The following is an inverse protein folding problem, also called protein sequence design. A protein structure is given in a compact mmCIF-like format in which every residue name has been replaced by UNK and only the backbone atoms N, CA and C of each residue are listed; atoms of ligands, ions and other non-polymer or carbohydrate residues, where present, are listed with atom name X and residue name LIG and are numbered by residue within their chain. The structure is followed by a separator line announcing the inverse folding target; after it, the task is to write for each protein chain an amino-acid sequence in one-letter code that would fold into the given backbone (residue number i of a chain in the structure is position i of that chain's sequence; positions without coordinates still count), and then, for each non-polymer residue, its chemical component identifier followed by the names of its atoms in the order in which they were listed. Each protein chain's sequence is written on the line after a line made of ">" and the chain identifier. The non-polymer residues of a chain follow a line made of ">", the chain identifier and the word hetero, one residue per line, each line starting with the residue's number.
data_IF_780473208647
#
_entry.id   IF_780473208647
#
_cell.length_a   1.000
_cell.length_b   1.000
_cell.length_c   1.000
_cell.angle_alpha   90.00
_cell.angle_beta   90.00
_cell.angle_gamma   90.00
#
_symmetry.space_group_name_H-M   'P 1'
#
loop_
_entity.id
_entity.type
_entity.pdbx_description
1 polymer ?
#
# COMPACT_ATOMS: atom_id res chain seq x y z
N UNK A 1 28.49 18.53 -0.11
CA UNK A 1 27.60 19.04 1.07
C UNK A 1 26.69 17.83 1.66
N UNK A 2 27.33 17.97 2.52
CA UNK A 2 26.42 16.56 3.50
C UNK A 2 25.36 17.53 4.49
N UNK A 3 24.28 17.16 3.46
CA UNK A 3 23.09 18.19 4.56
C UNK A 3 23.40 17.84 5.83
N UNK A 4 22.96 18.56 7.07
CA UNK A 4 22.50 18.10 8.12
C UNK A 4 21.61 17.43 8.36
N UNK A 5 21.32 16.19 8.42
CA UNK A 5 20.31 15.33 8.39
C UNK A 5 19.24 15.93 10.13
N UNK A 6 18.74 16.92 10.26
CA UNK A 6 18.21 17.44 11.40
C UNK A 6 17.51 16.32 11.83
N UNK A 7 17.42 16.24 13.35
CA UNK A 7 16.66 14.84 13.87
C UNK A 7 15.42 14.74 13.43
N UNK A 8 14.83 14.06 13.05
CA UNK A 8 12.86 13.73 12.96
C UNK A 8 12.00 14.40 13.99
N UNK A 9 10.92 15.23 13.76
CA UNK A 9 10.16 15.63 14.99
C UNK A 9 9.44 14.11 15.47
N UNK A 10 9.34 14.29 17.13
CA UNK A 10 8.74 13.12 17.48
C UNK A 10 7.18 12.77 16.89
N UNK A 11 6.98 11.65 16.82
CA UNK A 11 5.41 11.45 16.38
C UNK A 11 4.58 11.20 17.30
N UNK A 12 3.48 11.60 18.17
CA UNK A 12 3.24 11.46 19.53
C UNK A 12 2.41 10.45 19.92
N UNK A 13 2.23 9.20 18.79
CA UNK A 13 1.40 8.17 18.87
C UNK A 13 1.75 7.53 17.22
N UNK A 14 3.31 6.71 17.79
CA UNK A 14 3.57 6.12 16.43
C UNK A 14 2.64 4.64 16.10
N UNK A 15 2.41 3.75 16.94
CA UNK A 15 1.87 2.32 17.37
C UNK A 15 0.42 2.49 17.25
N UNK A 16 -0.05 1.37 17.06
CA UNK A 16 -1.90 1.50 17.06
C UNK A 16 -2.29 -0.13 17.74
N UNK A 17 -1.02 -0.54 18.16
CA UNK A 17 -0.74 -1.71 19.08
C UNK A 17 -1.39 -2.95 18.05
N UNK A 18 -2.28 -3.65 18.58
CA UNK A 18 -2.05 -5.99 17.18
C UNK A 18 -3.80 -5.09 17.36
N UNK A 19 -4.66 -4.70 18.12
CA UNK A 19 -6.23 -5.23 17.86
C UNK A 19 -6.87 -3.90 17.54
N UNK A 20 -7.81 -3.86 16.88
CA UNK A 20 -9.19 -2.92 16.59
C UNK A 20 -9.18 -2.07 18.01
N UNK A 21 -9.68 -3.01 19.02
CA UNK A 21 -10.46 -2.54 20.49
C UNK A 21 -8.85 -1.72 20.79
N UNK A 22 -7.73 -2.24 21.13
CA UNK A 22 -6.19 -1.47 21.20
C UNK A 22 -6.31 -0.02 20.45
N UNK A 23 -6.65 -0.05 19.33
CA UNK A 23 -6.56 0.78 18.23
C UNK A 23 -7.35 2.17 18.68
N UNK A 24 -8.56 1.56 18.89
CA UNK A 24 -9.45 2.74 19.01
C UNK A 24 -9.25 2.80 20.84
N UNK A 25 -8.78 2.30 21.65
CA UNK A 25 -8.49 2.90 22.80
C UNK A 25 -6.92 4.09 22.93
N UNK A 26 -6.24 3.90 22.30
CA UNK A 26 -5.33 4.73 21.97
C UNK A 26 -5.80 5.59 20.71
N UNK A 27 -6.73 5.97 20.35
CA UNK A 27 -7.44 7.01 19.65
C UNK A 27 -6.86 7.05 18.63
N UNK A 28 -6.29 5.93 17.44
CA UNK A 28 -5.94 5.74 15.99
C UNK A 28 -7.18 5.90 15.00
N UNK A 29 -7.16 5.37 13.68
CA UNK A 29 -8.15 5.49 13.05
C UNK A 29 -8.05 4.83 12.11
N UNK A 30 -9.16 4.21 11.67
CA UNK A 30 -9.33 3.27 10.57
C UNK A 30 -9.18 3.81 9.05
N UNK A 31 -8.06 3.33 8.47
CA UNK A 31 -8.21 3.80 7.08
C UNK A 31 -8.63 2.46 6.06
N UNK A 32 -9.64 2.42 5.75
CA UNK A 32 -10.21 1.49 4.93
C UNK A 32 -9.41 1.33 3.59
N UNK A 33 -8.91 2.42 2.68
CA UNK A 33 -8.45 2.39 1.43
C UNK A 33 -7.12 1.93 1.94
N UNK A 34 -6.32 1.91 3.01
CA UNK A 34 -5.32 0.81 3.25
C UNK A 34 -5.54 -0.32 4.17
N UNK A 35 -6.87 -0.71 4.65
CA UNK A 35 -7.14 -1.45 5.42
C UNK A 35 -6.23 -1.37 6.48
N UNK A 36 -6.04 -0.40 7.13
CA UNK A 36 -5.32 -0.25 8.19
C UNK A 36 -5.64 0.95 9.71
N UNK A 37 -5.23 0.44 10.67
CA UNK A 37 -5.29 1.15 12.02
C UNK A 37 -4.07 1.92 11.96
N UNK A 38 -4.25 3.19 11.83
CA UNK A 38 -2.77 4.19 11.45
C UNK A 38 -3.19 5.25 12.69
N UNK A 39 -1.95 5.50 13.31
CA UNK A 39 -1.83 7.38 13.48
C UNK A 39 -2.60 8.70 13.16
N UNK A 40 -3.29 9.11 14.22
CA UNK A 40 -3.91 10.54 13.63
C UNK A 40 -2.90 11.15 12.68
N UNK A 41 -1.81 11.29 12.86
CA UNK A 41 -0.52 12.23 12.50
C UNK A 41 -0.13 11.49 10.93
N UNK A 42 -0.48 10.48 10.85
CA UNK A 42 -0.37 9.52 9.52
C UNK A 42 -1.38 9.08 8.78
N UNK A 43 -2.96 9.83 9.56
CA UNK A 43 -4.31 9.20 8.86
C UNK A 43 -4.05 10.45 7.66
N UNK A 44 -4.44 10.37 6.41
CA UNK A 44 -5.21 11.12 5.58
C UNK A 44 -6.94 11.45 5.29
N UNK A 45 -7.22 11.75 5.78
CA UNK A 45 -8.84 12.69 5.98
C UNK A 45 -9.26 13.18 4.61
N UNK A 46 -8.24 13.68 3.96
CA UNK A 46 -9.27 13.60 2.38
C UNK A 46 -8.74 12.47 0.84
N UNK A 47 -8.05 11.89 1.39
CA UNK A 47 -8.17 10.49 1.06
C UNK A 47 -8.48 9.71 1.22
N UNK A 48 -9.18 9.71 2.28
CA UNK A 48 -9.92 8.35 3.05
C UNK A 48 -11.38 9.22 2.41
N UNK A 49 -11.88 10.50 2.71
CA UNK A 49 -12.87 11.05 2.06
C UNK A 49 -13.06 10.79 0.35
N UNK A 50 -12.07 10.28 -0.29
CA UNK A 50 -11.92 10.66 -2.02
C UNK A 50 -12.46 8.93 -1.85
N UNK A 51 -12.13 8.03 -1.27
CA UNK A 51 -12.13 6.68 -1.34
C UNK A 51 -13.56 6.62 -0.64
N UNK A 52 -14.40 6.91 0.14
CA UNK A 52 -16.14 6.77 1.10
C UNK A 52 -16.74 7.48 0.01
N UNK A 53 -16.67 8.18 -0.94
CA UNK A 53 -17.55 8.80 -1.97
C UNK A 53 -17.84 7.42 -2.89
N UNK A 54 -17.11 6.35 -2.92
CA UNK A 54 -17.59 4.96 -3.87
C UNK A 54 -18.25 4.24 -2.96
N UNK A 55 -19.40 3.30 -3.65
CA UNK A 55 -19.62 2.34 -2.43
C UNK A 55 -18.86 0.77 -2.96
N UNK A 56 -17.91 0.63 -1.81
CA UNK A 56 -17.50 -0.25 -2.05
C UNK A 56 -17.76 -1.85 -1.47
N UNK A 57 -17.79 -2.84 -2.46
CA UNK A 57 -18.01 -4.13 -1.96
C UNK A 57 -16.60 -5.03 -1.40
N UNK A 58 -16.62 -6.10 -0.32
CA UNK A 58 -15.57 -6.76 -0.04
C UNK A 58 -16.16 -8.11 -0.28
N UNK A 59 -15.10 -9.28 -0.39
CA UNK A 59 -15.79 -10.59 -0.69
C UNK A 59 -14.84 -10.97 0.30
N UNK A 60 -15.26 -12.71 0.64
CA UNK A 60 -14.76 -13.12 2.03
C UNK A 60 -13.49 -14.32 0.81
N UNK A 61 -14.08 -14.86 -0.38
CA UNK A 61 -13.00 -15.33 -0.92
C UNK A 61 -12.51 -14.50 -2.38
N UNK A 62 -11.37 -15.08 -3.15
CA UNK A 62 -11.36 -14.65 -4.55
C UNK A 62 -11.69 -14.99 -5.66
N UNK A 63 -13.40 -15.53 -5.13
CA UNK A 63 -14.62 -15.45 -6.08
C UNK A 63 -15.22 -14.69 -6.40
N UNK A 64 -15.82 -14.21 -7.06
CA UNK A 64 -17.16 -13.31 -7.18
C UNK A 64 -18.30 -13.72 -6.49
N UNK A 65 -19.04 -12.89 -5.52
CA UNK A 65 -19.83 -13.49 -4.34
C UNK A 65 -20.78 -12.73 -5.20
N UNK A 66 -22.22 -13.63 -5.17
CA UNK A 66 -23.65 -12.63 -5.32
C UNK A 66 -23.01 -11.17 -4.74
N UNK A 67 -24.24 -10.45 -4.75
CA UNK A 67 -23.97 -9.31 -4.34
C UNK A 67 -24.86 -9.36 -2.57
N UNK A 68 -26.00 -10.21 -2.34
CA UNK A 68 -26.32 -9.95 -1.14
C UNK A 68 -24.94 -11.15 -0.40
N UNK A 69 -24.18 -11.69 -1.28
CA UNK A 69 -22.93 -12.51 -0.03
C UNK A 69 -21.60 -11.33 0.28
N UNK A 70 -21.56 -10.07 -0.29
CA UNK A 70 -20.67 -9.60 -0.09
C UNK A 70 -20.66 -8.42 1.37
N UNK A 71 -19.73 -8.51 1.78
CA UNK A 71 -19.60 -7.81 2.81
C UNK A 71 -20.11 -5.84 2.72
N UNK A 72 -20.72 -5.42 3.53
CA UNK A 72 -21.16 -4.25 3.37
C UNK A 72 -19.54 -3.75 3.97
N UNK A 73 -19.51 -2.28 3.24
CA UNK A 73 -18.60 -0.98 3.49
C UNK A 73 -18.86 -0.87 5.03
N UNK A 74 -19.66 -0.64 5.67
CA UNK A 74 -19.93 -0.17 6.88
C UNK A 74 -19.39 -1.30 7.54
N UNK A 75 -19.41 -2.89 7.67
CA UNK A 75 -19.14 -3.53 7.94
C UNK A 75 -17.62 -3.44 7.85
N UNK A 76 -16.81 -3.74 6.63
CA UNK A 76 -15.51 -3.06 6.66
C UNK A 76 -14.87 -1.88 7.39
N UNK A 77 -15.66 -0.85 7.67
CA UNK A 77 -15.04 0.54 8.50
C UNK A 77 -15.35 0.45 9.78
N UNK A 78 -15.76 -1.01 10.11
CA UNK A 78 -15.16 -1.51 11.28
C UNK A 78 -14.14 -1.19 11.88
N UNK A 79 -13.40 -1.72 11.05
CA UNK A 79 -11.59 -2.09 11.21
C UNK A 79 -11.60 -3.27 12.09
N UNK A 80 -12.37 -4.40 11.89
CA UNK A 80 -12.37 -5.90 13.18
C UNK A 80 -12.43 -7.13 11.83
N UNK A 81 -12.42 -7.26 10.40
CA UNK A 81 -11.97 -7.97 9.44
C UNK A 81 -10.47 -7.99 9.57
N UNK A 82 -10.42 -9.46 9.68
CA UNK A 82 -8.64 -9.59 9.66
C UNK A 82 -8.00 -9.56 8.17
N UNK A 83 -9.05 -10.30 7.36
CA UNK A 83 -8.93 -9.99 5.78
C UNK A 83 -10.16 -10.10 4.89
N UNK A 84 -9.67 -9.08 4.01
CA UNK A 84 -11.09 -9.42 2.59
C UNK A 84 -10.32 -9.25 1.25
N UNK A 85 -10.96 -10.08 0.55
CA UNK A 85 -10.81 -9.57 -0.80
C UNK A 85 -11.37 -8.74 -2.04
N UNK A 86 -10.79 -8.01 -2.88
CA UNK A 86 -11.16 -6.86 -3.48
C UNK A 86 -10.84 -7.14 -5.14
N UNK A 87 -12.04 -7.25 -5.82
CA UNK A 87 -12.01 -6.76 -7.14
C UNK A 87 -10.34 -6.11 -7.91
N UNK A 88 -10.09 -5.71 -9.28
CA UNK A 88 -8.96 -5.49 -9.48
C UNK A 88 -9.00 -3.79 -9.60
N UNK A 89 -10.26 -3.46 -9.87
CA UNK A 89 -10.69 -1.78 -9.74
C UNK A 89 -10.68 -1.21 -9.11
N UNK A 90 -10.41 -1.86 -7.63
CA UNK A 90 -11.04 -1.19 -6.17
C UNK A 90 -9.26 -1.60 -5.55
N UNK A 91 -8.36 -2.48 -5.97
CA UNK A 91 -6.95 -2.54 -5.93
C UNK A 91 -6.27 -1.67 -6.65
N UNK A 92 -6.98 -1.22 -7.71
CA UNK A 92 -6.07 0.12 -8.66
C UNK A 92 -6.42 1.37 -8.07
N UNK A 93 -7.17 1.20 -7.24
CA UNK A 93 -7.98 2.97 -6.73
C UNK A 93 -7.08 2.97 -5.77
N UNK A 94 -6.87 1.67 -4.49
CA UNK A 94 -5.45 1.71 -3.43
C UNK A 94 -4.94 1.99 -3.74
N UNK A 95 -3.73 1.31 -5.05
CA UNK A 95 -2.22 2.01 -5.48
C UNK A 95 -2.63 3.29 -5.53
N UNK A 96 -3.34 3.84 -6.45
CA UNK A 96 -3.15 5.22 -7.04
C UNK A 96 -3.35 6.10 -5.24
N UNK A 97 -4.15 5.93 -4.40
CA UNK A 97 -4.60 6.65 -2.88
C UNK A 97 -2.90 6.41 -2.25
N UNK A 98 -2.37 5.15 -2.50
CA UNK A 98 -1.04 5.17 -1.54
C UNK A 98 -0.27 6.08 -2.49
N UNK A 99 0.08 6.11 -3.67
CA UNK A 99 0.89 7.18 -4.61
C UNK A 99 0.57 8.47 -3.84
N UNK A 100 -1.12 9.07 -3.75
CA UNK A 100 -1.09 10.14 -3.49
C UNK A 100 -0.41 10.32 -1.83
N UNK A 101 -1.15 9.47 -1.20
CA UNK A 101 -0.47 9.64 0.51
C UNK A 101 0.76 9.92 0.88
N UNK A 102 1.99 8.91 -0.01
CA UNK A 102 3.23 9.47 -0.42
C UNK A 102 3.59 10.40 -0.75
N UNK A 103 3.19 11.11 -2.06
CA UNK A 103 3.63 12.47 -2.57
C UNK A 103 3.13 13.34 -1.27
N UNK A 104 2.10 13.11 -0.80
CA UNK A 104 1.80 14.46 0.05
C UNK A 104 2.14 14.29 1.25
N UNK A 105 2.83 12.63 2.16
CA UNK A 105 3.87 12.98 3.18
C UNK A 105 4.95 13.76 2.91
N UNK A 106 5.96 13.29 1.78
CA UNK A 106 7.11 13.78 1.33
C UNK A 106 6.81 15.75 0.68
N UNK A 107 5.62 16.12 0.62
CA UNK A 107 5.92 17.09 -0.39
C UNK A 107 5.72 18.33 1.30
N UNK A 108 4.93 17.96 2.60
CA UNK A 108 4.01 18.53 3.62
C UNK A 108 5.15 18.11 4.60
N UNK A 109 6.04 17.34 3.95
CA UNK A 109 7.56 16.63 5.35
C UNK A 109 6.61 15.84 6.73
N UNK A 110 5.77 15.26 6.38
CA UNK A 110 4.80 14.76 7.62
C UNK A 110 5.35 13.31 7.24
N UNK A 111 4.98 12.55 9.19
CA UNK A 111 5.33 11.76 8.76
C UNK A 111 4.15 10.58 8.41
N UNK A 112 4.50 8.91 7.81
CA UNK A 112 3.43 8.23 7.18
C UNK A 112 4.20 6.99 7.54
N UNK A 113 2.91 6.27 8.01
CA UNK A 113 2.79 4.87 8.12
C UNK A 113 3.90 4.17 7.06
N UNK A 114 4.29 2.88 7.69
CA UNK A 114 5.16 2.04 7.78
C UNK A 114 4.87 1.30 6.00
N UNK A 115 3.63 1.24 5.62
CA UNK A 115 2.98 0.33 4.74
C UNK A 115 3.54 1.29 3.55
N UNK A 116 2.81 2.93 3.15
CA UNK A 116 3.08 3.74 2.66
C UNK A 116 4.23 3.75 2.18
N UNK A 117 5.21 4.20 3.39
CA UNK A 117 6.25 4.29 3.32
C UNK A 117 7.42 3.07 2.49
N UNK A 118 7.08 1.91 2.68
CA UNK A 118 7.63 0.56 2.05
C UNK A 118 7.92 1.00 0.41
N UNK A 119 9.30 0.77 -0.02
CA UNK A 119 9.65 0.68 -1.10
C UNK A 119 9.29 -0.11 -1.81
N UNK A 120 9.27 -1.25 -1.53
CA UNK A 120 8.34 -2.35 -2.03
C UNK A 120 6.76 -2.82 -2.40
N UNK A 121 6.31 -1.49 -1.45
CA UNK A 121 4.40 -1.78 -1.58
C UNK A 121 4.37 -0.47 -2.44
N UNK A 122 5.86 0.24 -2.88
CA UNK A 122 5.20 1.48 -3.74
C UNK A 122 5.87 0.96 -5.12
N UNK A 123 6.76 -0.08 -5.26
CA UNK A 123 7.28 -0.73 -6.76
C UNK A 123 6.14 -1.78 -6.93
N UNK A 124 5.12 -2.68 -5.79
CA UNK A 124 4.81 -3.45 -6.57
C UNK A 124 3.01 -2.35 -6.91
N UNK A 125 2.55 -1.71 -5.99
CA UNK A 125 1.78 -0.71 -6.75
C UNK A 125 2.00 -0.14 -7.85
N UNK A 126 3.17 0.63 -8.37
CA UNK A 126 4.04 1.07 -9.97
C UNK A 126 3.26 -0.07 -11.10
N UNK A 127 4.16 -1.16 -10.38
CA UNK A 127 4.25 -2.85 -11.43
C UNK A 127 2.19 -2.85 -11.62
N UNK A 128 1.51 -2.89 -10.57
CA UNK A 128 0.10 -3.01 -10.41
C UNK A 128 -0.36 -1.82 -12.00
N UNK A 129 -0.40 -0.91 -11.10
CA UNK A 129 -0.89 0.22 -12.53
C UNK A 129 -0.34 0.45 -13.84
N UNK A 130 0.92 -1.08 -14.53
CA UNK A 130 0.80 -1.05 -15.57
C UNK A 130 1.10 -2.28 -15.98
N UNK A 131 0.36 -3.58 -15.78
CA UNK A 131 -0.18 -4.46 -15.63
C UNK A 131 -1.85 -4.66 -16.54
N UNK A 132 -1.15 -4.42 -18.30
CA UNK A 132 -2.18 -4.38 -18.98
C UNK A 132 -3.15 -5.74 -19.47
N UNK A 133 -2.39 -6.77 -19.01
CA UNK A 133 -3.50 -7.78 -18.85
C UNK A 133 -4.25 -8.18 -17.56
N UNK A 134 -4.14 -7.50 -16.29
CA UNK A 134 -4.71 -7.29 -15.43
C UNK A 134 -5.89 -6.07 -15.71
N UNK A 135 -5.58 -5.13 -16.58
CA UNK A 135 -6.10 -4.24 -16.68
C UNK A 135 -7.60 -4.59 -17.78
N UNK A 136 -7.39 -5.74 -18.60
CA UNK A 136 -8.83 -6.27 -18.81
C UNK A 136 -9.64 -6.68 -18.20
N UNK A 137 -8.97 -6.98 -16.64
CA UNK A 137 -10.30 -8.11 -16.16
C UNK A 137 -10.50 -7.28 -14.58
N UNK A 138 -11.45 -6.10 -14.87
CA UNK A 138 -11.72 -4.89 -13.66
C UNK A 138 -12.37 -5.49 -12.28
N UNK A 139 -13.00 -6.46 -13.01
CA UNK A 139 -14.18 -7.57 -11.97
C UNK A 139 -13.39 -8.82 -11.41
N UNK A 140 -12.02 -9.04 -11.85
CA UNK A 140 -11.24 -10.21 -10.92
C UNK A 140 -10.98 -9.62 -9.54
N UNK A 141 -11.14 -10.60 -8.64
CA UNK A 141 -11.00 -10.70 -7.05
C UNK A 141 -9.04 -11.16 -6.90
N UNK A 142 -8.65 -10.36 -6.82
CA UNK A 142 -7.09 -10.41 -7.57
C UNK A 142 -6.10 -9.93 -6.11
N UNK A 143 -6.83 -9.60 -5.02
CA UNK A 143 -6.02 -9.07 -4.11
C UNK A 143 -6.78 -9.35 -2.69
N UNK A 144 -5.93 -10.11 -1.82
CA UNK A 144 -6.18 -10.30 -0.35
C UNK A 144 -5.48 -9.05 0.27
N UNK A 145 -6.70 -8.23 0.96
CA UNK A 145 -6.33 -7.46 1.73
C UNK A 145 -6.40 -7.33 3.26
N UNK A 146 -5.04 -7.93 3.87
CA UNK A 146 -4.93 -8.35 5.32
C UNK A 146 -4.90 -7.19 5.98
N UNK A 147 -5.06 -7.14 7.57
CA UNK A 147 -5.77 -6.05 8.81
C UNK A 147 -4.19 -5.79 9.08
N UNK A 148 -3.59 -4.32 8.88
CA UNK A 148 -2.26 -3.90 9.45
C UNK A 148 -2.54 -3.20 10.69
N UNK A 149 -1.61 -3.17 11.43
CA UNK A 149 -1.16 -1.94 12.35
C UNK A 149 0.29 -1.04 12.05
N UNK A 150 0.73 -0.13 10.94
CA UNK A 150 1.83 0.23 10.86
C UNK A 150 2.23 1.17 11.48
N UNK A 151 3.65 1.07 11.53
CA UNK A 151 3.84 2.43 12.81
C UNK A 151 4.22 3.65 11.90
N UNK A 152 3.77 4.97 12.67
CA UNK A 152 3.93 5.82 11.80
C UNK A 152 5.05 6.99 12.25
N UNK A 153 6.41 7.22 11.51
CA UNK A 153 7.05 7.71 11.37
C UNK A 153 7.75 8.59 10.39
N UNK A 154 9.30 8.92 10.56
CA UNK A 154 9.82 9.33 8.80
C UNK A 154 10.72 8.49 8.55
N UNK A 155 10.56 7.34 8.66
CA UNK A 155 11.62 6.48 7.81
C UNK A 155 11.83 6.58 6.12
N UNK A 156 10.91 7.08 5.68
CA UNK A 156 10.81 7.34 4.36
C UNK A 156 11.79 8.33 3.94
N UNK A 157 12.60 9.30 4.59
CA UNK A 157 13.44 9.91 4.69
C UNK A 157 15.17 9.71 4.86
N UNK A 158 14.75 8.19 4.90
CA UNK A 158 16.48 7.26 5.90
C UNK A 158 16.30 6.02 4.63
N UNK A 159 15.38 5.56 3.73
CA UNK A 159 15.59 4.67 3.21
C UNK A 159 16.37 4.60 1.53
N UNK A 160 16.95 6.34 1.31
CA UNK A 160 18.04 5.94 0.22
C UNK A 160 19.07 4.60 0.02
N UNK A 161 19.72 4.83 0.86
CA UNK A 161 20.44 4.09 0.88
C UNK A 161 19.89 2.27 0.54
N UNK A 162 18.86 2.02 1.38
CA UNK A 162 18.71 0.73 1.15
C UNK A 162 18.04 0.60 -0.56
N UNK A 163 17.22 1.87 -1.03
CA UNK A 163 17.28 1.96 -2.68
C UNK A 163 18.56 1.87 -3.10
N UNK A 164 19.52 2.58 -3.06
CA UNK A 164 20.62 2.74 -3.95
C UNK A 164 20.75 1.06 -3.85
N UNK A 165 21.48 0.12 -2.74
CA UNK A 165 21.27 -1.55 -2.80
C UNK A 165 20.59 -2.29 -3.81
N UNK A 166 19.12 -1.76 -3.48
CA UNK A 166 18.45 -2.60 -4.41
C UNK A 166 18.29 -2.47 -5.26
N UNK A 167 18.53 -1.55 -6.27
CA UNK A 167 18.64 -0.71 -7.60
C UNK A 167 20.12 -1.49 -8.43
N UNK A 168 21.49 -1.49 -7.21
CA UNK A 168 22.41 -1.65 -8.07
C UNK A 168 22.39 -4.08 -7.95
N UNK A 169 21.02 -4.34 -7.33
CA UNK A 169 21.26 -5.71 -7.26
C UNK A 169 20.25 -6.52 -8.31
N UNK A 170 19.27 -5.43 -8.43
CA UNK A 170 18.52 -5.73 -9.91
C UNK A 170 19.23 -5.73 -11.24
N UNK A 171 20.22 -4.74 -11.28
CA UNK A 171 21.03 -4.04 -12.60
C UNK A 171 22.08 -5.93 -12.49
N UNK A 172 22.23 -5.81 -11.24
CA UNK A 172 23.41 -7.13 -11.48
C UNK A 172 23.17 -8.29 -11.96
N UNK A 173 21.58 -8.36 -11.14
CA UNK A 173 20.91 -9.71 -12.25
C UNK A 173 20.43 -9.74 -13.60
N UNK A 174 20.36 -8.36 -14.13
CA UNK A 174 20.11 -8.14 -15.45
C UNK A 174 21.68 -8.80 -16.11
N UNK A 175 22.05 -8.05 -16.13
CA UNK A 175 23.68 -8.71 -16.59
C UNK A 175 23.81 -9.99 -16.37
N UNK A 176 23.49 -10.73 -15.09
CA UNK A 176 23.72 -12.23 -15.28
C UNK A 176 22.91 -13.20 -16.57
N UNK A 177 21.75 -12.43 -16.87
CA UNK A 177 21.20 -13.23 -17.73
C UNK A 177 21.08 -13.15 -19.34
N UNK A 178 22.90 -12.62 -19.84
CA UNK A 178 23.07 -11.87 -20.77
C UNK A 178 24.27 -13.05 -21.61
N UNK A 179 23.97 -14.13 -22.65
CA UNK A 179 24.54 -14.74 -23.10
C UNK A 179 24.02 -16.00 -23.39
N UNK A 180 23.11 -16.99 -24.03
CA UNK A 180 23.00 -17.58 -24.97
C UNK A 180 22.00 -17.27 -26.08
N UNK A 181 22.42 -16.47 -27.35
CA UNK A 181 21.86 -16.95 -28.57
C UNK A 181 22.77 -17.15 -29.19
N UNK A 182 22.83 -18.70 -29.25
CA UNK A 182 23.45 -19.37 -30.51
C UNK A 182 22.67 -19.44 -31.40
N UNK A 183 22.88 -18.47 -32.45
CA UNK A 183 22.11 -18.43 -33.94
C UNK A 183 22.77 -19.60 -35.14
N UNK A 184 21.84 -20.43 -34.78
CA UNK A 184 21.79 -21.65 -35.91
C UNK A 184 21.14 -21.02 -37.04
N UNK A 185 21.45 -20.47 -38.05
CA UNK A 185 21.50 -20.67 -39.59
C UNK A 185 22.06 -21.89 -40.16
N UNK A 186 20.87 -23.26 -40.42
CA UNK A 186 21.46 -24.14 -41.21
C UNK A 186 21.36 -23.75 -42.31
N UNK A 187 21.58 -24.24 -43.22
CA UNK A 187 21.40 -24.23 -44.86
C UNK A 187 20.35 -24.60 -45.53
#
# INVERSE_FOLDING_TARGET
>A
MHGSQGQDPPVRLAHCGTTAATARALGCRFELHNFAWVSPECYDEELSREWDKQAWGFARTNETPPAEDMIPQEVAMRGELTHAWVPWSQHMAHCALIWKKFHRAVALNRPMDSWTSSYNHSEHCANMLIDWELASWPDLYNSDLHLKFPICDYEWRHQGRQMEERIASESSSRDGLGHDHTSHHGH
#
